data_IF_316718337230
#
_entry.id   IF_316718337230
#
_cell.length_a   1.000
_cell.length_b   1.000
_cell.length_c   1.000
_cell.angle_alpha   90.00
_cell.angle_beta   90.00
_cell.angle_gamma   90.00
#
_symmetry.space_group_name_H-M   'P 1'
#
loop_
_entity.id
_entity.type
_entity.pdbx_description
1 polymer ?
#
# COMPACT_ATOMS: atom_id res chain seq x y z
N UNK A 1 -31.78 17.52 15.25
CA UNK A 1 -30.99 16.95 14.27
C UNK A 1 -29.67 17.22 14.25
N UNK A 2 -28.89 16.06 15.17
CA UNK A 2 -27.78 16.30 15.05
C UNK A 2 -27.04 16.11 13.68
N UNK A 3 -26.57 17.23 12.94
CA UNK A 3 -25.77 16.40 11.39
C UNK A 3 -24.26 16.66 12.03
N UNK A 4 -23.86 15.41 12.39
CA UNK A 4 -22.75 14.87 12.76
C UNK A 4 -22.07 14.88 11.34
N UNK A 5 -21.27 15.88 11.10
CA UNK A 5 -20.27 16.46 10.08
C UNK A 5 -18.95 14.88 9.64
N UNK A 6 -19.20 14.14 9.07
CA UNK A 6 -18.42 13.28 8.99
C UNK A 6 -17.16 13.71 8.22
N UNK A 7 -15.62 13.38 8.52
CA UNK A 7 -14.56 13.54 8.72
C UNK A 7 -13.87 12.26 7.78
N UNK A 8 -13.62 11.88 7.06
CA UNK A 8 -13.12 10.51 7.00
C UNK A 8 -11.42 10.46 7.43
N UNK A 9 -10.91 9.23 8.17
CA UNK A 9 -9.83 9.41 8.43
C UNK A 9 -8.08 9.76 7.36
N UNK A 10 -8.94 9.47 6.24
CA UNK A 10 -8.06 9.49 5.36
C UNK A 10 -8.44 9.87 4.03
N UNK A 11 -8.17 10.73 2.90
CA UNK A 11 -8.95 10.93 1.48
C UNK A 11 -7.89 10.15 0.46
N UNK A 12 -8.15 9.61 -0.28
CA UNK A 12 -7.44 8.91 -1.63
C UNK A 12 -7.51 10.15 -2.44
N UNK A 13 -6.29 11.30 -2.69
CA UNK A 13 -6.25 12.51 -3.75
C UNK A 13 -6.32 11.89 -5.10
N UNK A 14 -5.18 11.25 -5.38
CA UNK A 14 -5.11 10.53 -6.62
C UNK A 14 -4.74 8.82 -6.43
N UNK A 15 -5.20 8.33 -7.42
CA UNK A 15 -4.87 7.03 -8.23
C UNK A 15 -5.01 6.77 -9.61
N UNK A 16 -3.84 6.49 -9.88
CA UNK A 16 -3.58 6.50 -11.32
C UNK A 16 -2.81 4.54 -11.81
N UNK A 17 -3.60 3.95 -12.43
CA UNK A 17 -3.12 2.70 -12.88
C UNK A 17 -3.25 2.65 -14.10
N UNK A 18 -2.07 2.22 -14.43
CA UNK A 18 -1.80 1.94 -16.43
C UNK A 18 -1.48 0.27 -16.29
N UNK A 19 -1.95 -0.52 -17.66
CA UNK A 19 -1.33 -1.53 -17.73
C UNK A 19 -0.56 -1.46 -19.13
N UNK A 20 0.37 -1.67 -19.26
CA UNK A 20 0.63 -2.30 -20.80
C UNK A 20 0.66 -3.87 -21.03
N UNK A 21 0.03 -4.54 -21.35
CA UNK A 21 -0.52 -5.70 -21.86
C UNK A 21 0.23 -6.46 -23.44
N UNK A 22 1.21 -7.32 -23.15
CA UNK A 22 1.78 -8.40 -24.22
C UNK A 22 0.48 -9.44 -25.11
N UNK A 23 0.97 -9.59 -25.90
CA UNK A 23 -0.05 -10.56 -26.96
C UNK A 23 0.33 -12.09 -26.01
N UNK A 24 1.50 -12.18 -25.78
CA UNK A 24 1.39 -13.50 -24.81
C UNK A 24 1.04 -13.59 -23.32
N UNK A 25 0.12 -12.42 -23.05
CA UNK A 25 -0.86 -12.38 -22.23
C UNK A 25 0.26 -12.21 -20.64
N UNK A 26 1.29 -12.02 -20.56
CA UNK A 26 1.99 -11.39 -19.69
C UNK A 26 1.56 -9.66 -19.53
N UNK A 27 2.04 -8.80 -18.53
CA UNK A 27 1.60 -7.42 -18.33
C UNK A 27 2.71 -6.79 -17.57
N UNK A 28 2.62 -5.32 -17.37
CA UNK A 28 3.50 -4.87 -16.31
C UNK A 28 2.37 -3.90 -16.10
N UNK A 29 1.97 -3.60 -14.79
CA UNK A 29 1.26 -2.39 -13.80
C UNK A 29 1.81 -1.32 -13.06
N UNK A 30 1.57 -0.57 -13.58
CA UNK A 30 2.25 1.07 -12.85
C UNK A 30 0.78 1.10 -12.16
N UNK A 31 1.30 1.71 -10.71
CA UNK A 31 0.66 1.99 -9.61
C UNK A 31 1.18 3.53 -9.29
N UNK A 32 0.29 4.69 -9.25
CA UNK A 32 0.60 5.94 -7.83
C UNK A 32 -0.51 6.49 -7.57
N UNK A 33 -0.36 6.55 -6.30
CA UNK A 33 -0.69 6.73 -5.45
C UNK A 33 -0.51 7.78 -4.04
N UNK A 34 -1.49 8.55 -3.93
CA UNK A 34 -1.62 10.14 -3.33
C UNK A 34 -2.71 9.89 -2.38
N UNK A 35 -2.69 9.64 -0.57
CA UNK A 35 -2.83 9.41 0.07
C UNK A 35 -2.72 10.87 1.02
N UNK A 36 -3.48 12.18 1.51
CA UNK A 36 -3.82 12.79 2.37
C UNK A 36 -4.54 12.18 4.18
N UNK A 37 -3.87 12.15 4.55
CA UNK A 37 -3.90 11.79 6.11
C UNK A 37 -4.86 13.13 7.11
N UNK A 38 -6.26 12.44 7.65
CA UNK A 38 -7.24 13.93 8.29
C UNK A 38 -6.72 13.72 9.94
N UNK A 39 -6.62 12.35 10.01
CA UNK A 39 -6.87 12.10 11.47
C UNK A 39 -5.42 11.15 12.11
N UNK A 40 -5.42 11.06 13.41
CA UNK A 40 -4.56 10.82 14.35
C UNK A 40 -5.06 8.91 14.39
N UNK A 41 -6.30 9.09 13.67
CA UNK A 41 -6.67 6.98 13.60
C UNK A 41 -6.31 6.93 11.86
N UNK A 42 -6.51 7.69 11.11
CA UNK A 42 -5.64 8.11 9.46
C UNK A 42 -4.01 7.52 10.04
N UNK A 43 -3.29 8.32 10.75
CA UNK A 43 -1.58 8.22 10.85
C UNK A 43 -1.56 7.04 11.46
N UNK A 44 -2.33 6.02 11.96
CA UNK A 44 -2.76 4.69 12.07
C UNK A 44 -2.97 3.72 11.05
N UNK A 45 -3.89 3.90 10.47
CA UNK A 45 -4.04 3.38 9.46
C UNK A 45 -3.27 2.93 7.77
N UNK A 46 -2.51 4.42 7.74
CA UNK A 46 -1.25 4.37 7.11
C UNK A 46 0.18 4.01 7.44
N UNK A 47 0.69 3.75 8.95
CA UNK A 47 1.51 3.93 9.23
C UNK A 47 2.47 2.78 8.43
N UNK A 48 1.62 1.43 7.51
CA UNK A 48 2.57 0.71 6.80
C UNK A 48 1.15 0.32 6.27
N UNK A 49 1.61 0.08 4.45
CA UNK A 49 1.06 0.56 3.29
C UNK A 49 1.70 -1.34 2.96
N UNK A 50 0.71 -2.14 2.89
CA UNK A 50 0.86 -3.44 2.37
C UNK A 50 0.72 -3.43 0.99
N UNK A 51 1.61 -3.87 0.00
CA UNK A 51 0.87 -4.24 -1.55
C UNK A 51 1.48 -6.04 -1.56
N UNK A 52 0.22 -6.43 -2.46
CA UNK A 52 0.44 -7.56 -2.26
C UNK A 52 0.94 -8.57 -3.55
N UNK A 53 1.31 -9.63 -3.76
CA UNK A 53 1.55 -10.38 -5.11
C UNK A 53 1.96 -11.65 -5.28
N UNK A 54 1.99 -12.35 -5.92
CA UNK A 54 2.25 -13.62 -6.15
C UNK A 54 3.91 -13.59 -6.60
N UNK A 55 4.73 -13.71 -5.61
CA UNK A 55 5.65 -14.44 -5.81
C UNK A 55 6.29 -15.33 -6.88
N UNK A 56 5.30 -16.28 -7.61
CA UNK A 56 5.43 -17.33 -8.37
C UNK A 56 5.06 -16.56 -9.73
N UNK A 57 4.67 -15.27 -9.87
CA UNK A 57 3.81 -15.15 -10.90
C UNK A 57 4.29 -13.42 -11.36
N UNK A 58 4.50 -12.95 -10.17
CA UNK A 58 4.87 -11.72 -9.85
C UNK A 58 6.09 -11.00 -9.69
N UNK A 59 6.59 -9.86 -10.14
CA UNK A 59 7.47 -9.38 -9.21
C UNK A 59 7.39 -7.96 -8.95
N UNK A 60 7.12 -7.47 -7.69
CA UNK A 60 7.29 -6.01 -7.19
C UNK A 60 8.38 -5.43 -6.59
N UNK A 61 8.06 -3.92 -7.14
CA UNK A 61 9.47 -3.18 -7.74
C UNK A 61 8.74 -1.72 -7.02
N UNK A 62 8.94 -1.11 -5.67
CA UNK A 62 8.54 0.27 -5.07
C UNK A 62 9.70 1.11 -5.79
N UNK A 63 8.82 2.38 -7.06
CA UNK A 63 9.82 2.79 -7.50
C UNK A 63 10.27 4.61 -7.12
N UNK A 64 8.99 4.70 -6.03
CA UNK A 64 8.91 5.82 -5.24
C UNK A 64 8.14 5.77 -3.67
N UNK A 65 8.64 5.79 -2.39
CA UNK A 65 7.54 5.97 -1.46
C UNK A 65 8.07 6.95 -0.59
N UNK A 66 7.19 8.03 -0.17
CA UNK A 66 7.67 9.34 0.44
C UNK A 66 6.37 9.82 1.15
N UNK A 67 6.46 10.39 2.03
CA UNK A 67 5.45 11.37 2.88
C UNK A 67 5.90 13.25 2.94
N UNK A 68 4.82 13.78 2.68
CA UNK A 68 5.00 15.21 2.00
C UNK A 68 4.17 15.28 3.74
N UNK A 69 4.77 16.20 4.58
CA UNK A 69 4.16 17.07 5.68
C UNK A 69 3.44 18.17 5.80
N UNK A 70 2.68 18.52 6.57
CA UNK A 70 1.65 19.90 6.09
C UNK A 70 2.56 20.79 5.97
N UNK A 71 4.02 21.03 6.71
CA UNK A 71 4.70 22.13 6.00
C UNK A 71 5.25 22.24 4.39
N UNK A 72 4.97 21.39 4.05
CA UNK A 72 5.67 20.35 2.81
C UNK A 72 6.69 19.73 3.06
N UNK A 73 7.40 19.54 3.87
CA UNK A 73 9.30 19.04 4.13
C UNK A 73 8.46 17.28 3.78
N UNK A 74 9.76 16.85 2.54
CA UNK A 74 9.65 15.23 1.82
C UNK A 74 10.05 14.62 2.80
N UNK A 75 9.91 13.60 3.36
CA UNK A 75 10.23 12.40 4.10
C UNK A 75 9.74 11.15 3.11
N UNK A 76 11.28 11.00 2.29
CA UNK A 76 11.65 9.85 2.10
C UNK A 76 11.45 8.26 2.30
N UNK A 77 11.08 7.31 1.88
CA UNK A 77 11.08 5.57 3.18
C UNK A 77 13.05 5.39 2.40
N UNK A 78 13.09 4.84 3.20
CA UNK A 78 14.24 4.22 2.34
C UNK A 78 13.83 2.96 1.75
N UNK A 79 14.70 2.22 0.67
CA UNK A 79 14.50 0.94 0.56
C UNK A 79 14.63 -0.44 1.82
N UNK A 80 15.64 0.27 2.75
CA UNK A 80 15.33 -0.82 3.77
C UNK A 80 14.51 -0.90 4.77
N UNK A 81 13.86 0.67 4.26
CA UNK A 81 11.97 0.73 5.12
C UNK A 81 11.22 -0.44 4.60
N UNK A 82 11.55 -0.90 3.49
CA UNK A 82 10.12 -1.62 2.88
C UNK A 82 10.75 -3.37 2.53
N UNK A 83 9.65 -3.75 3.88
CA UNK A 83 10.07 -5.52 4.17
C UNK A 83 9.06 -6.09 3.75
N UNK A 84 10.04 -7.08 2.61
CA UNK A 84 8.99 -8.11 2.33
C UNK A 84 8.55 -9.16 3.55
N UNK A 85 7.47 -9.53 3.65
CA UNK A 85 6.32 -9.68 4.78
C UNK A 85 6.17 -11.12 3.62
N UNK A 86 6.55 -12.25 3.38
CA UNK A 86 5.81 -13.71 3.36
C UNK A 86 4.68 -14.26 4.17
N UNK A 87 3.30 -14.14 3.40
CA UNK A 87 2.43 -15.11 4.64
C UNK A 87 2.54 -16.16 5.09
N UNK A 88 2.65 -16.32 6.51
CA UNK A 88 2.48 -17.27 7.07
C UNK A 88 1.97 -18.59 6.36
N UNK A 89 3.10 -19.16 5.84
CA UNK A 89 2.78 -20.42 5.25
C UNK A 89 1.91 -21.34 6.88
N UNK A 90 0.22 -21.54 6.51
CA UNK A 90 -0.79 -22.15 7.64
C UNK A 90 0.33 -23.82 7.64
N UNK A 91 1.38 -23.60 9.05
CA UNK A 91 2.10 -25.43 9.79
C UNK A 91 0.58 -25.71 9.32
N UNK A 92 0.85 -27.10 8.93
CA UNK A 92 -0.81 -27.58 8.69
C UNK A 92 -0.96 -28.35 10.23
N UNK A 93 -2.03 -28.40 10.49
CA UNK A 93 -2.38 -28.54 12.49
C UNK A 93 -1.77 -30.05 12.46
N UNK A 94 -0.54 -30.53 12.86
CA UNK A 94 -0.23 -31.04 13.42
C UNK A 94 -1.38 -31.39 14.29
N UNK A 95 -2.19 -33.47 13.97
CA UNK A 95 -3.10 -33.76 14.71
C UNK A 95 -1.93 -34.83 15.52
N UNK A 96 -1.78 -34.62 16.66
CA UNK A 96 -0.98 -35.91 17.55
C UNK A 96 -2.53 -35.87 18.20
N UNK A 97 -1.98 -37.77 17.73
CA UNK A 97 -3.21 -38.69 18.30
C UNK A 97 -3.34 -38.60 19.70
#
# INVERSE_FOLDING_TARGET
MNTANFRPNVIRVLENIAYDVCEDGTYTKEVIERIRIETDQGVRQCSQISLSYSSSLEDLTVIRACTITSDGRRIDVSPDDVIEQQSCRERPCANVR
#
